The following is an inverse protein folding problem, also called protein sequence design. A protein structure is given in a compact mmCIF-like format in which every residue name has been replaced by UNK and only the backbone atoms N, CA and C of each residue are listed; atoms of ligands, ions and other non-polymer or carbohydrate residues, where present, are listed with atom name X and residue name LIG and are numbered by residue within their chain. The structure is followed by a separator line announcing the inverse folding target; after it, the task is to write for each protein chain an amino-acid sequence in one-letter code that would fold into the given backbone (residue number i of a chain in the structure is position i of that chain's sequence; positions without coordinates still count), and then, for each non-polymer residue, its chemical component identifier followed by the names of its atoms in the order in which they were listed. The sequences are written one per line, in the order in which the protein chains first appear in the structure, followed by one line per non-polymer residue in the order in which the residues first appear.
data_IF_381750113205
#
_entry.id   IF_381750113205
#
_cell.length_a   1.000
_cell.length_b   1.000
_cell.length_c   1.000
_cell.angle_alpha   90.00
_cell.angle_beta   90.00
_cell.angle_gamma   90.00
#
_symmetry.space_group_name_H-M   'P 1'
#
loop_
_entity.id
_entity.type
_entity.pdbx_description
1 polymer ?
#
# COMPACT_ATOMS: atom_id res chain seq x y z
N UNK A 1 0.67 14.07 -2.34
CA UNK A 1 0.04 13.42 -3.65
C UNK A 1 0.73 11.92 -3.75
N UNK A 2 0.78 10.66 -3.87
CA UNK A 2 1.32 9.60 -3.34
C UNK A 2 1.31 9.44 -5.17
N UNK A 3 3.25 9.86 -5.43
CA UNK A 3 3.72 9.83 -6.70
C UNK A 3 3.71 8.19 -7.04
N UNK A 4 4.17 6.83 -6.29
CA UNK A 4 4.52 5.74 -6.53
C UNK A 4 3.16 5.17 -7.11
N UNK A 5 1.69 6.14 -6.89
CA UNK A 5 0.69 5.44 -7.22
C UNK A 5 -0.22 5.94 -8.72
N UNK A 6 0.80 7.35 -8.67
CA UNK A 6 0.30 8.06 -9.49
C UNK A 6 0.00 7.85 -11.32
N UNK A 7 -1.16 7.75 -11.94
CA UNK A 7 -1.00 6.89 -13.31
C UNK A 7 -0.71 5.42 -13.17
N UNK A 8 -1.10 4.99 -12.23
CA UNK A 8 -1.08 3.48 -12.36
C UNK A 8 -2.12 2.85 -12.12
N UNK A 9 -2.80 1.77 -12.80
CA UNK A 9 -3.95 1.24 -12.36
C UNK A 9 -3.48 0.12 -11.95
N UNK A 10 -2.35 -0.86 -12.52
CA UNK A 10 -2.11 -2.28 -11.86
C UNK A 10 -0.29 -2.17 -12.03
N UNK A 11 -0.06 -2.27 -10.84
CA UNK A 11 2.15 -3.02 -10.94
C UNK A 11 2.21 -3.21 -9.79
N UNK A 12 3.26 -3.93 -9.71
CA UNK A 12 4.26 -4.38 -8.89
C UNK A 12 5.20 -3.03 -8.46
N UNK A 13 4.94 -3.72 -6.86
CA UNK A 13 5.28 -2.54 -5.79
C UNK A 13 6.06 -2.86 -5.00
N UNK A 14 7.29 -2.52 -3.93
CA UNK A 14 7.95 -2.58 -3.04
C UNK A 14 7.33 -1.51 -2.11
N UNK A 15 7.83 -2.44 -0.69
CA UNK A 15 7.24 -1.45 -0.01
C UNK A 15 8.01 -2.04 1.68
N UNK A 16 8.07 -1.34 2.55
CA UNK A 16 8.13 -1.85 4.24
C UNK A 16 7.18 -2.21 4.80
N UNK A 17 6.68 -3.35 5.36
CA UNK A 17 5.92 -3.45 6.59
C UNK A 17 5.70 -2.25 7.75
N UNK A 18 5.13 -1.74 7.80
CA UNK A 18 5.48 -0.39 9.19
C UNK A 18 5.07 -1.53 10.57
N UNK A 19 3.58 -2.02 9.88
CA UNK A 19 2.87 -2.67 11.39
C UNK A 19 1.04 -2.09 10.99
N UNK A 20 0.49 -2.41 12.34
CA UNK A 20 -0.98 -2.65 11.62
C UNK A 20 -1.54 -1.37 12.06
N UNK A 21 -2.99 -0.56 11.80
CA UNK A 21 -3.18 0.20 13.01
C UNK A 21 -4.04 0.01 13.74
N UNK A 22 -4.77 0.93 15.04
CA UNK A 22 -5.69 0.34 16.14
C UNK A 22 -6.65 -0.54 15.51
N UNK A 23 -7.43 -0.08 13.89
CA UNK A 23 -8.52 -0.23 13.37
C UNK A 23 -8.25 -1.51 12.37
N UNK A 24 -6.83 -1.79 12.42
CA UNK A 24 -6.49 -3.36 11.55
C UNK A 24 -6.38 -2.82 10.38
N UNK A 25 -6.02 -1.58 9.59
CA UNK A 25 -5.50 -1.33 8.64
C UNK A 25 -3.93 -1.38 8.30
N UNK A 26 -3.54 -2.35 7.35
CA UNK A 26 -2.26 -2.20 7.14
C UNK A 26 -1.20 -1.16 6.73
N UNK A 27 -0.10 -0.50 7.31
CA UNK A 27 0.53 0.80 6.98
C UNK A 27 1.70 0.05 6.44
N UNK A 28 1.73 0.96 5.11
CA UNK A 28 3.10 0.94 4.86
C UNK A 28 4.20 1.72 4.53
N UNK A 29 5.22 1.67 4.31
CA UNK A 29 6.19 2.48 3.86
C UNK A 29 6.59 2.24 3.12
N UNK A 30 7.72 3.66 2.35
CA UNK A 30 8.60 3.84 1.68
C UNK A 30 8.06 2.96 0.35
N UNK A 31 7.12 3.12 0.04
CA UNK A 31 6.70 2.58 -1.40
C UNK A 31 7.11 2.59 -2.92
N UNK A 32 7.33 1.90 -3.24
CA UNK A 32 8.53 2.34 -5.03
C UNK A 32 7.71 1.31 -5.87
N UNK A 33 7.20 2.42 -7.06
CA UNK A 33 6.33 1.77 -8.21
C UNK A 33 7.80 2.71 -9.12
N UNK A 34 7.31 2.23 -10.47
CA UNK A 34 8.45 2.55 -11.57
C UNK A 34 7.68 3.80 -11.73
N UNK A 35 6.99 4.57 -11.39
CA UNK A 35 6.64 5.80 -11.46
C UNK A 35 7.14 7.08 -10.31
N UNK A 36 7.66 6.52 -9.29
CA UNK A 36 8.28 7.07 -8.02
C UNK A 36 8.14 6.07 -6.78
N UNK A 37 8.03 7.00 -5.94
CA UNK A 37 7.83 6.83 -4.16
C UNK A 37 6.94 7.85 -3.71
N UNK A 38 6.69 6.95 -2.41
CA UNK A 38 5.39 7.20 -1.47
C UNK A 38 6.43 7.29 -0.44
N UNK A 39 5.99 8.11 0.83
CA UNK A 39 6.62 7.61 2.54
C UNK A 39 5.52 6.81 3.10
N UNK A 40 4.37 6.49 2.84
CA UNK A 40 3.38 6.49 3.58
C UNK A 40 2.06 6.11 3.12
N UNK A 41 1.48 4.44 3.32
CA UNK A 41 0.29 4.50 3.30
C UNK A 41 -0.27 3.65 3.59
N UNK A 42 -1.89 3.69 4.29
CA UNK A 42 -2.63 2.71 4.79
C UNK A 42 -3.84 1.77 3.46
N UNK A 43 -3.37 0.60 3.91
CA UNK A 43 -4.06 -0.55 2.98
C UNK A 43 -5.51 -0.78 3.77
N UNK A 44 -6.37 -0.92 3.38
CA UNK A 44 -7.48 -1.19 4.39
C UNK A 44 -7.33 -2.64 4.77
N UNK A 45 -8.05 -3.31 5.85
CA UNK A 45 -7.71 -4.83 6.21
C UNK A 45 -8.45 -5.66 5.21
N UNK A 46 -9.31 -5.16 4.39
CA UNK A 46 -9.70 -6.04 3.15
C UNK A 46 -9.61 -6.39 2.08
N UNK A 47 -8.24 -5.62 1.86
CA UNK A 47 -7.45 -5.41 1.19
C UNK A 47 -6.61 -5.88 1.02
N UNK A 48 -6.02 -6.72 2.27
CA UNK A 48 -4.68 -7.29 2.56
C UNK A 48 -4.69 -8.56 2.58
N UNK A 49 -3.75 -9.41 2.30
CA UNK A 49 -3.86 -10.86 1.73
C UNK A 49 -4.07 -11.41 2.88
N UNK A 50 -4.21 -11.26 4.55
CA UNK A 50 -4.11 -11.58 5.67
C UNK A 50 -2.94 -12.40 5.77
N UNK A 51 -1.53 -12.05 5.09
CA UNK A 51 -0.45 -12.96 5.67
C UNK A 51 0.07 -11.88 6.74
N UNK A 52 0.90 -12.35 7.81
CA UNK A 52 1.16 -12.24 9.15
C UNK A 52 2.59 -11.41 8.96
N UNK A 53 3.29 -10.34 8.74
CA UNK A 53 4.35 -10.11 9.11
C UNK A 53 4.81 -8.95 10.05
N UNK A 54 6.48 -9.25 10.15
CA UNK A 54 6.83 -8.50 11.23
C UNK A 54 7.36 -6.66 10.64
N UNK A 55 6.87 -5.83 11.84
CA UNK A 55 7.14 -4.39 11.57
C UNK A 55 8.98 -4.66 10.66
N UNK A 56 9.06 -3.68 9.84
CA UNK A 56 10.15 -3.80 9.21
C UNK A 56 10.41 -4.54 8.02
N UNK A 57 9.79 -5.12 7.68
CA UNK A 57 9.91 -6.24 6.75
C UNK A 57 9.74 -5.73 5.45
N UNK A 58 11.25 -5.87 5.01
CA UNK A 58 10.40 -5.65 3.17
C UNK A 58 10.21 -6.27 2.21
N UNK A 59 8.83 -6.27 1.24
CA UNK A 59 8.14 -6.79 0.54
C UNK A 59 7.95 -6.26 -0.78
N UNK A 60 7.20 -7.49 -1.70
CA UNK A 60 7.14 -6.81 -3.04
C UNK A 60 5.56 -7.85 -3.06
N UNK A 61 5.06 -7.13 -4.17
CA UNK A 61 3.37 -7.34 -4.43
C UNK A 61 2.86 -7.07 -5.50
N UNK A 62 2.28 -7.26 -6.31
CA UNK A 62 1.58 -6.74 -7.17
C UNK A 62 0.14 -6.23 -6.83
N UNK A 63 -0.22 -4.95 -7.09
CA UNK A 63 -1.76 -4.67 -6.96
C UNK A 63 -2.25 -3.20 -7.63
N UNK A 64 -3.33 -3.53 -7.45
CA UNK A 64 -4.29 -2.08 -8.22
C UNK A 64 -4.42 -0.83 -7.97
N UNK A 65 -4.26 -0.10 -8.21
CA UNK A 65 -4.68 1.00 -7.44
C UNK A 65 -5.94 2.03 -7.70
N UNK A 66 -6.73 2.33 -6.57
CA UNK A 66 -7.79 2.75 -6.21
C UNK A 66 -7.87 3.99 -5.92
N UNK A 67 -8.59 5.00 -6.31
CA UNK A 67 -9.27 6.26 -6.11
C UNK A 67 -10.30 6.27 -4.78
N UNK A 68 -10.45 7.08 -3.84
CA UNK A 68 -11.11 7.04 -2.40
C UNK A 68 -11.24 8.40 -1.92
N UNK A 69 -12.34 8.74 -1.65
CA UNK A 69 -12.34 9.82 -1.19
C UNK A 69 -12.33 10.11 0.85
N UNK A 70 -11.75 10.74 0.99
CA UNK A 70 -10.88 10.83 2.55
C UNK A 70 -12.54 11.70 3.19
N UNK A 71 -12.92 11.08 4.67
CA UNK A 71 -14.15 11.56 5.21
C UNK A 71 -13.92 12.96 5.70
N UNK A 72 -12.78 13.21 6.04
CA UNK A 72 -11.88 13.78 7.12
C UNK A 72 -12.36 15.94 6.09
N UNK A 73 -12.09 15.38 4.70
CA UNK A 73 -11.83 16.78 3.80
C UNK A 73 -12.48 16.57 2.62
N UNK A 74 -13.16 15.14 2.17
CA UNK A 74 -13.25 15.31 1.03
C UNK A 74 -12.87 15.04 -0.61
N UNK A 75 -11.29 15.45 0.37
CA UNK A 75 -10.20 15.03 -0.79
C UNK A 75 -10.56 13.61 -1.46
N UNK A 76 -9.72 13.87 -2.52
CA UNK A 76 -9.63 12.20 -3.29
C UNK A 76 -7.99 11.82 -3.16
N UNK A 77 -7.77 10.60 -2.52
CA UNK A 77 -6.72 10.46 -2.82
C UNK A 77 -6.01 8.85 -3.28
N UNK A 78 -5.30 7.78 -3.33
CA UNK A 78 -4.93 6.83 -3.85
C UNK A 78 -4.30 5.86 -3.07
N UNK A 79 -5.20 4.77 -3.05
CA UNK A 79 -4.58 3.69 -2.17
C UNK A 79 -4.33 2.49 -3.02
N UNK A 80 -3.94 1.26 -2.25
CA UNK A 80 -3.88 0.02 -3.24
C UNK A 80 -5.21 -1.03 -2.49
N UNK A 81 -5.48 -1.79 -3.66
CA UNK A 81 -6.16 -2.86 -3.32
C UNK A 81 -5.76 -3.73 -4.41
N UNK A 82 -6.62 -5.33 -4.44
CA UNK A 82 -6.64 -6.61 -5.28
C UNK A 82 -4.79 -6.64 -5.09
N UNK A 83 -4.31 -6.99 -3.88
CA UNK A 83 -2.65 -7.29 -3.99
C UNK A 83 -2.47 -8.84 -3.95
N UNK A 84 -1.84 -9.55 -4.86
CA UNK A 84 -1.23 -10.35 -5.05
C UNK A 84 0.19 -10.75 -5.46
N UNK A 85 0.62 -11.72 -5.19
CA UNK A 85 1.96 -12.36 -4.91
C UNK A 85 2.67 -11.75 -3.98
N UNK A 86 2.43 -11.76 -2.88
CA UNK A 86 2.92 -11.36 -2.22
C UNK A 86 4.44 -11.92 -1.13
N UNK A 87 5.78 -11.05 -1.30
CA UNK A 87 6.52 -12.01 -1.44
C UNK A 87 7.27 -11.14 -0.15
N UNK A 88 8.38 -11.50 0.82
CA UNK A 88 9.34 -11.12 1.72
C UNK A 88 10.45 -11.14 1.59
N UNK A 89 11.69 -9.76 1.08
CA UNK A 89 12.81 -9.78 0.41
C UNK A 89 13.47 -9.52 1.84
N UNK A 90 13.37 -9.30 2.93
CA UNK A 90 14.15 -8.82 4.18
C UNK A 90 13.45 -8.80 5.15
#
# INVERSE_FOLDING_TARGET
MRAALTGIKRSRFRATFAGVSPRGDVILQDIRSPRGRSEHLWVRFEAWPGQMLLPGSEIAFSASVRAYERARDNSVDLTLCDIEGLEVLG
#
